data_IF_783599056440
#
_entry.id   IF_783599056440
#
_cell.length_a   1.000
_cell.length_b   1.000
_cell.length_c   1.000
_cell.angle_alpha   90.00
_cell.angle_beta   90.00
_cell.angle_gamma   90.00
#
_symmetry.space_group_name_H-M   'P 1'
#
loop_
_entity.id
_entity.type
_entity.pdbx_description
1 polymer ?
#
# COMPACT_ATOMS: atom_id res chain seq x y z
N UNK A 1 -32.64 -11.84 45.70
CA UNK A 1 -31.39 -11.70 45.32
C UNK A 1 -30.72 -10.16 45.44
N UNK A 2 -29.66 -10.46 45.94
CA UNK A 2 -28.90 -9.48 46.80
C UNK A 2 -28.31 -8.00 45.75
N UNK A 3 -28.65 -7.26 45.30
CA UNK A 3 -27.94 -6.39 44.54
C UNK A 3 -26.98 -6.42 44.19
N UNK A 4 -26.19 -6.24 45.68
CA UNK A 4 -24.43 -5.95 45.93
C UNK A 4 -24.04 -6.96 44.73
N UNK A 5 -24.63 -8.38 45.33
CA UNK A 5 -24.12 -9.58 44.55
C UNK A 5 -23.98 -9.77 43.41
N UNK A 6 -25.54 -9.21 43.00
CA UNK A 6 -25.46 -8.88 41.21
C UNK A 6 -24.50 -8.31 40.99
N UNK A 7 -24.01 -7.48 41.05
CA UNK A 7 -23.60 -6.63 40.65
C UNK A 7 -21.88 -6.10 41.11
N UNK A 8 -21.28 -6.69 41.76
CA UNK A 8 -19.98 -7.96 41.68
C UNK A 8 -19.73 -8.55 40.84
N UNK A 9 -20.84 -9.79 40.84
CA UNK A 9 -20.67 -10.22 39.52
C UNK A 9 -20.73 -9.50 38.24
N UNK A 10 -21.32 -9.12 37.87
CA UNK A 10 -21.44 -8.71 36.21
C UNK A 10 -19.71 -7.53 36.51
N UNK A 11 -19.40 -7.09 37.34
CA UNK A 11 -18.19 -6.00 37.16
C UNK A 11 -16.89 -6.84 37.15
N UNK A 12 -16.79 -8.23 37.91
CA UNK A 12 -15.89 -9.59 37.28
C UNK A 12 -15.97 -10.16 36.50
N UNK A 13 -17.43 -10.50 35.43
CA UNK A 13 -17.49 -10.70 33.84
C UNK A 13 -16.57 -9.81 33.63
N UNK A 14 -17.31 -8.70 33.75
CA UNK A 14 -16.53 -7.44 32.46
C UNK A 14 -15.41 -7.26 32.42
N UNK A 15 -14.11 -7.82 33.41
CA UNK A 15 -13.42 -7.38 33.70
C UNK A 15 -12.72 -8.51 32.58
N UNK A 16 -12.87 -10.18 33.16
CA UNK A 16 -12.41 -11.02 32.84
C UNK A 16 -12.65 -11.07 30.86
N UNK A 17 -13.94 -10.29 30.46
CA UNK A 17 -14.14 -9.82 29.14
C UNK A 17 -12.99 -8.92 28.45
N UNK A 18 -12.60 -8.29 29.30
CA UNK A 18 -12.40 -6.89 29.04
C UNK A 18 -10.87 -7.92 28.88
N UNK A 19 -10.25 -8.80 29.29
CA UNK A 19 -9.05 -9.30 29.88
C UNK A 19 -8.69 -10.10 28.40
N UNK A 20 -9.71 -11.05 28.33
CA UNK A 20 -9.28 -11.52 27.61
C UNK A 20 -9.54 -11.03 26.05
N UNK A 21 -10.32 -10.15 25.72
CA UNK A 21 -10.05 -9.17 24.24
C UNK A 21 -9.34 -8.83 24.27
N UNK A 22 -8.26 -8.16 25.46
CA UNK A 22 -6.97 -7.07 25.56
C UNK A 22 -6.20 -8.06 25.63
N UNK A 23 -6.10 -9.42 25.85
CA UNK A 23 -5.18 -10.62 25.19
C UNK A 23 -5.35 -11.01 23.72
N UNK A 24 -6.46 -11.15 23.36
CA UNK A 24 -6.54 -11.41 21.82
C UNK A 24 -6.12 -10.07 21.27
N UNK A 25 -6.02 -9.03 21.23
CA UNK A 25 -5.31 -7.98 20.69
C UNK A 25 -3.63 -7.85 20.45
N UNK A 26 -3.37 -8.04 21.71
CA UNK A 26 -1.65 -8.26 22.54
C UNK A 26 -1.30 -9.59 21.69
N UNK A 27 -1.84 -10.63 21.79
CA UNK A 27 -1.22 -11.95 21.01
C UNK A 27 -1.60 -12.08 19.80
N UNK A 28 -2.21 -11.56 18.78
CA UNK A 28 -2.11 -11.62 17.93
C UNK A 28 -1.13 -11.14 16.32
N UNK A 29 -0.76 -12.45 16.36
CA UNK A 29 0.29 -12.15 15.05
C UNK A 29 -0.28 -12.51 14.04
N UNK A 30 -0.13 -11.59 12.87
CA UNK A 30 -0.72 -12.27 11.27
C UNK A 30 0.49 -13.06 10.09
N UNK A 31 -0.62 -13.95 10.40
CA UNK A 31 0.69 -14.80 9.59
C UNK A 31 0.38 -14.93 7.47
N UNK A 32 0.90 -13.90 7.57
CA UNK A 32 1.34 -13.25 6.59
C UNK A 32 2.58 -13.44 5.78
N UNK A 33 2.54 -14.06 5.28
CA UNK A 33 3.76 -14.45 3.97
C UNK A 33 3.89 -15.93 3.12
N UNK A 34 4.58 -15.30 2.29
CA UNK A 34 4.95 -16.67 1.43
C UNK A 34 6.29 -17.24 1.53
N UNK A 35 6.68 -18.07 1.86
CA UNK A 35 8.32 -19.12 1.52
C UNK A 35 8.66 -19.16 0.48
N UNK A 36 9.32 -17.99 -0.15
CA UNK A 36 9.99 -18.25 -1.85
C UNK A 36 11.64 -18.35 -1.76
N UNK A 37 12.40 -18.66 -2.66
CA UNK A 37 13.53 -19.30 -2.95
C UNK A 37 13.93 -18.44 -4.11
N UNK A 38 14.80 -17.04 -4.07
CA UNK A 38 15.26 -16.42 -5.16
C UNK A 38 16.68 -17.31 -5.83
N UNK A 39 16.82 -16.75 -6.96
CA UNK A 39 17.84 -17.15 -7.48
C UNK A 39 18.49 -15.79 -8.38
N UNK A 40 19.79 -15.71 -8.10
CA UNK A 40 20.15 -14.49 -8.63
C UNK A 40 21.29 -14.95 -9.77
N UNK A 41 21.25 -14.44 -11.01
CA UNK A 41 22.30 -15.01 -11.67
C UNK A 41 23.04 -13.55 -12.71
N UNK A 42 24.63 -13.51 -11.89
CA UNK A 42 25.56 -12.49 -12.30
C UNK A 42 25.62 -12.27 -13.92
N UNK A 43 25.78 -10.86 -14.16
CA UNK A 43 25.29 -10.89 -16.13
C UNK A 43 26.78 -10.18 -16.43
N UNK A 44 27.92 -10.46 -15.19
CA UNK A 44 29.05 -10.23 -15.36
C UNK A 44 29.82 -10.43 -16.55
N UNK A 45 30.03 -11.47 -17.76
CA UNK A 45 30.56 -11.78 -18.79
C UNK A 45 29.50 -10.55 -20.43
N UNK A 46 28.68 -9.85 -19.27
CA UNK A 46 28.01 -9.40 -21.12
C UNK A 46 28.15 -7.83 -20.56
N UNK A 47 29.16 -6.78 -20.00
CA UNK A 47 29.06 -5.96 -19.14
C UNK A 47 30.02 -5.07 -20.48
N UNK A 48 28.63 -4.19 -21.30
CA UNK A 48 29.70 -2.63 -22.02
C UNK A 48 29.89 -1.41 -21.26
N UNK A 49 31.01 -0.51 -22.25
CA UNK A 49 29.97 0.76 -21.64
C UNK A 49 29.14 1.74 -21.56
N UNK A 50 28.25 0.84 -22.35
CA UNK A 50 26.43 1.22 -22.47
C UNK A 50 25.97 1.81 -20.79
N UNK A 51 24.69 2.49 -20.74
CA UNK A 51 23.86 2.91 -19.81
C UNK A 51 22.91 1.52 -19.72
N UNK A 52 23.05 0.78 -20.09
CA UNK A 52 21.66 -0.04 -19.96
C UNK A 52 21.94 -2.12 -19.92
N UNK A 53 23.04 -2.55 -19.60
CA UNK A 53 23.28 -3.28 -19.37
C UNK A 53 22.63 -3.63 -18.41
N UNK A 54 22.09 -4.94 -18.36
CA UNK A 54 21.81 -6.15 -17.44
C UNK A 54 23.06 -6.37 -16.42
N UNK A 55 22.68 -5.85 -15.19
CA UNK A 55 23.96 -6.25 -13.93
C UNK A 55 23.15 -7.81 -13.61
N UNK A 56 22.04 -8.31 -13.19
CA UNK A 56 21.45 -9.58 -12.58
C UNK A 56 20.21 -9.75 -13.30
N UNK A 57 19.88 -11.14 -13.62
CA UNK A 57 18.88 -11.51 -13.45
C UNK A 57 18.68 -12.59 -12.31
N UNK A 58 17.06 -11.81 -11.98
CA UNK A 58 16.35 -12.23 -10.83
C UNK A 58 15.20 -13.27 -11.22
N UNK A 59 15.02 -14.35 -10.38
CA UNK A 59 13.78 -15.54 -10.94
C UNK A 59 13.55 -16.19 -9.66
N UNK A 60 12.13 -16.75 -9.25
CA UNK A 60 11.75 -17.52 -8.66
C UNK A 60 11.97 -19.30 -9.11
N UNK A 61 12.62 -19.56 -7.73
CA UNK A 61 13.19 -21.15 -8.14
C UNK A 61 11.89 -22.24 -7.67
N UNK A 62 11.30 -21.99 -6.55
CA UNK A 62 10.04 -22.73 -6.06
C UNK A 62 9.78 -21.54 -4.69
N UNK A 63 8.50 -21.90 -4.79
CA UNK A 63 7.47 -21.37 -4.02
C UNK A 63 6.42 -21.99 -3.51
N UNK A 64 5.88 -22.20 -2.39
CA UNK A 64 4.68 -22.87 -1.91
C UNK A 64 3.70 -22.01 -1.98
N UNK A 65 3.88 -21.27 -2.00
CA UNK A 65 2.90 -19.97 -2.38
C UNK A 65 3.40 -19.15 -3.73
N UNK A 66 3.15 -18.74 -4.64
CA UNK A 66 4.01 -17.76 -5.70
C UNK A 66 3.50 -16.48 -5.42
N UNK A 67 4.87 -15.64 -5.18
CA UNK A 67 4.97 -14.12 -4.54
C UNK A 67 4.99 -13.53 -5.74
N UNK A 68 4.24 -12.39 -6.10
CA UNK A 68 4.09 -11.38 -7.32
C UNK A 68 5.34 -10.16 -7.17
N UNK A 69 5.82 -10.55 -8.30
CA UNK A 69 6.87 -9.18 -8.49
C UNK A 69 6.57 -7.82 -8.54
N UNK A 70 5.54 -7.22 -7.72
CA UNK A 70 4.72 -5.96 -7.73
C UNK A 70 4.62 -6.28 -6.59
N UNK A 71 4.71 -7.00 -5.83
CA UNK A 71 4.81 -6.44 -4.18
C UNK A 71 6.40 -6.70 -3.78
N UNK A 72 7.42 -6.77 -4.52
CA UNK A 72 9.07 -6.73 -4.38
C UNK A 72 9.16 -5.35 -4.26
N UNK A 73 10.24 -4.83 -3.99
CA UNK A 73 10.95 -3.73 -3.76
C UNK A 73 12.28 -4.32 -4.33
N UNK A 74 12.90 -3.22 -5.16
CA UNK A 74 14.04 -3.51 -5.29
C UNK A 74 15.00 -2.26 -5.07
N UNK A 75 15.88 -2.28 -4.18
CA UNK A 75 17.02 -1.04 -4.13
C UNK A 75 18.45 -1.73 -4.11
N UNK A 76 19.11 -0.72 -4.72
CA UNK A 76 20.39 -0.63 -4.95
C UNK A 76 21.32 -0.13 -3.75
N UNK A 77 21.84 -0.79 -2.75
CA UNK A 77 22.77 -0.68 -1.75
C UNK A 77 24.62 -0.55 -2.09
N UNK A 78 25.10 0.84 -2.24
CA UNK A 78 26.66 0.17 -1.86
C UNK A 78 27.30 0.52 -0.60
N UNK A 79 28.22 0.54 -0.09
CA UNK A 79 29.01 0.19 0.89
C UNK A 79 28.64 1.64 2.23
N UNK A 80 28.13 2.78 1.70
CA UNK A 80 27.72 4.04 2.26
C UNK A 80 26.26 4.00 2.24
N UNK A 81 25.92 3.57 1.44
CA UNK A 81 24.21 4.41 0.78
C UNK A 81 23.00 3.19 0.15
N UNK A 82 21.92 3.12 0.34
CA UNK A 82 20.75 2.53 0.07
C UNK A 82 20.05 3.77 -1.11
N UNK A 83 19.93 2.80 -2.02
CA UNK A 83 19.09 3.87 -3.25
C UNK A 83 18.14 2.74 -3.60
N UNK A 84 16.62 3.77 -3.21
CA UNK A 84 15.89 3.17 -3.78
C UNK A 84 15.30 3.77 -5.60
N UNK A 85 14.78 3.01 -6.16
CA UNK A 85 14.69 3.14 -7.71
C UNK A 85 12.62 3.69 -7.59
N UNK A 86 12.59 5.05 -7.86
CA UNK A 86 11.70 5.94 -8.00
C UNK A 86 11.10 5.98 -9.56
N UNK A 87 9.68 6.62 -9.63
CA UNK A 87 9.38 7.80 -10.58
C UNK A 87 9.81 8.86 -10.70
N UNK A 88 10.01 9.14 -12.48
CA UNK A 88 10.61 11.32 -12.31
C UNK A 88 11.87 10.76 -11.55
N UNK A 89 13.07 10.72 -12.68
CA UNK A 89 14.38 11.11 -12.42
C UNK A 89 15.38 11.44 -11.08
N UNK A 90 14.83 10.70 -10.34
CA UNK A 90 15.51 10.84 -9.21
C UNK A 90 15.55 9.98 -7.80
N UNK A 91 16.45 8.46 -8.35
CA UNK A 91 16.99 7.91 -7.55
C UNK A 91 17.81 8.68 -6.23
N UNK A 92 17.38 8.94 -5.20
CA UNK A 92 17.75 10.82 -4.56
C UNK A 92 17.36 10.18 -3.37
N UNK A 93 18.54 10.55 -2.35
CA UNK A 93 18.81 9.91 -0.85
C UNK A 93 17.87 10.56 0.02
N UNK A 94 16.77 11.66 -0.91
CA UNK A 94 15.55 12.26 0.08
C UNK A 94 14.32 11.59 -0.43
N UNK A 95 14.29 10.88 -0.99
CA UNK A 95 13.05 9.81 -1.29
C UNK A 95 12.41 9.72 0.03
N UNK A 96 12.83 8.78 0.85
CA UNK A 96 12.88 8.15 2.56
C UNK A 96 12.53 9.31 3.20
N UNK A 97 12.57 10.56 3.04
CA UNK A 97 12.33 11.88 3.77
C UNK A 97 10.99 12.68 3.54
N UNK A 98 10.67 12.41 2.38
CA UNK A 98 9.49 12.82 1.72
C UNK A 98 7.96 11.82 2.03
N UNK A 99 7.10 13.19 2.56
CA UNK A 99 6.21 12.13 2.89
C UNK A 99 5.08 11.26 1.76
N UNK A 100 5.81 11.97 0.93
CA UNK A 100 5.31 10.52 -0.44
C UNK A 100 6.95 9.78 -1.26
N UNK A 101 6.67 8.27 -0.86
CA UNK A 101 7.64 7.58 -0.99
C UNK A 101 7.77 6.63 -2.17
N UNK A 102 7.79 7.00 -3.26
CA UNK A 102 7.24 6.06 -4.76
C UNK A 102 8.73 5.15 -4.17
N UNK A 103 8.32 3.69 -4.49
CA UNK A 103 9.35 2.07 -4.90
C UNK A 103 9.28 1.87 -6.24
N UNK A 104 9.91 1.32 -7.32
CA UNK A 104 9.82 0.72 -8.32
C UNK A 104 9.47 -0.94 -7.78
N UNK A 105 8.80 -1.24 -8.16
CA UNK A 105 8.26 -2.93 -8.23
C UNK A 105 9.62 -3.37 -9.16
N UNK A 106 9.46 -4.76 -8.90
CA UNK A 106 10.24 -5.96 -9.37
C UNK A 106 10.13 -6.16 -11.10
N UNK A 107 8.37 -5.69 -11.10
CA UNK A 107 8.45 -5.90 -12.47
C UNK A 107 8.35 -4.69 -13.73
N UNK A 108 9.02 -3.49 -13.25
CA UNK A 108 9.90 -2.33 -14.02
C UNK A 108 8.58 -1.84 -14.43
N UNK A 109 7.38 -1.86 -14.02
CA UNK A 109 6.66 -1.19 -14.43
C UNK A 109 5.11 -0.60 -13.04
N UNK A 110 5.05 -1.22 -12.19
CA UNK A 110 4.43 -0.90 -10.94
C UNK A 110 5.22 -0.62 -10.08
N UNK A 111 4.62 1.00 -9.30
CA UNK A 111 5.20 1.29 -7.69
C UNK A 111 4.11 0.95 -6.94
N UNK A 112 5.52 1.11 -5.80
CA UNK A 112 4.33 0.65 -4.27
C UNK A 112 4.76 2.02 -3.65
N UNK A 113 3.91 2.90 -3.03
CA UNK A 113 3.77 3.85 -2.87
C UNK A 113 3.75 3.85 -1.33
N UNK A 114 4.75 4.77 -0.87
CA UNK A 114 4.32 4.64 1.08
C UNK A 114 3.94 6.37 0.95
N UNK A 115 2.78 6.72 2.23
CA UNK A 115 2.17 7.71 2.25
C UNK A 115 2.37 8.33 3.21
N UNK A 116 3.20 8.91 4.11
CA UNK A 116 3.15 9.84 5.77
C UNK A 116 1.76 10.74 5.73
N UNK A 117 0.21 9.59 5.96
CA UNK A 117 -0.32 9.94 6.43
C UNK A 117 -0.56 10.39 8.02
N UNK A 118 0.02 10.36 9.07
CA UNK A 118 0.11 10.10 10.41
C UNK A 118 -0.51 11.62 11.01
N UNK A 119 -0.83 12.60 10.48
CA UNK A 119 -1.46 13.89 10.67
C UNK A 119 -3.32 14.25 10.93
N UNK A 120 -3.33 14.18 11.80
CA UNK A 120 -5.13 14.41 11.72
C UNK A 120 -5.46 16.13 11.24
N UNK A 121 -5.04 17.08 11.31
CA UNK A 121 -4.84 18.39 11.13
C UNK A 121 -4.67 18.83 9.71
N UNK A 122 -3.49 17.80 9.00
CA UNK A 122 -2.78 18.55 7.49
C UNK A 122 -3.45 16.69 6.34
N UNK A 123 -3.59 16.99 5.30
CA UNK A 123 -3.45 16.24 4.36
C UNK A 123 -2.29 16.01 3.81
N UNK A 124 -2.02 15.37 3.45
CA UNK A 124 -0.72 14.42 2.40
C UNK A 124 -1.22 14.61 1.02
N UNK A 125 -0.73 15.46 0.09
CA UNK A 125 -1.24 15.25 -1.12
C UNK A 125 -0.51 15.09 -2.18
N UNK A 126 -1.05 13.97 -2.99
CA UNK A 126 -0.42 13.13 -4.58
C UNK A 126 -0.51 13.75 -5.93
N UNK A 127 0.16 13.31 -6.39
CA UNK A 127 -0.11 13.39 -7.73
C UNK A 127 0.06 12.18 -8.22
N UNK A 128 -0.60 11.23 -8.47
CA UNK A 128 -0.52 10.16 -9.29
C UNK A 128 0.48 10.03 -10.17
N UNK A 129 0.53 11.02 -11.40
CA UNK A 129 1.00 11.25 -13.00
C UNK A 129 2.67 10.97 -12.18
N UNK A 130 3.18 11.20 -10.97
CA UNK A 130 4.82 11.89 -10.94
C UNK A 130 5.06 11.20 -9.51
N UNK A 131 3.95 10.66 -8.78
CA UNK A 131 4.33 10.14 -7.81
C UNK A 131 4.64 11.18 -6.51
N UNK A 132 4.59 12.20 -6.20
CA UNK A 132 5.15 12.90 -5.57
C UNK A 132 4.52 13.84 -4.64
N UNK A 133 4.51 14.39 -3.42
CA UNK A 133 3.61 15.21 -2.27
C UNK A 133 3.75 16.46 -3.14
N UNK A 134 1.88 17.38 -3.24
CA UNK A 134 2.09 18.54 -3.71
C UNK A 134 1.85 19.44 -2.36
N UNK A 135 1.72 20.73 -3.03
CA UNK A 135 1.07 21.48 -1.77
C UNK A 135 -0.15 22.59 -1.94
N UNK A 136 -0.28 22.38 -3.46
CA UNK A 136 -1.55 23.35 -3.54
C UNK A 136 -2.68 22.25 -4.63
N UNK A 137 -3.94 22.58 -5.64
CA UNK A 137 -4.81 22.39 -5.58
C UNK A 137 -4.40 21.23 -6.87
N UNK A 138 -2.98 21.12 -7.54
CA UNK A 138 -2.75 20.25 -7.96
C UNK A 138 -2.07 18.87 -8.04
N UNK A 139 -3.30 18.18 -6.91
CA UNK A 139 -2.94 16.79 -6.00
C UNK A 139 -4.08 15.67 -7.13
N UNK A 140 -4.09 14.24 -7.08
CA UNK A 140 -4.88 13.66 -7.46
C UNK A 140 -6.01 12.84 -6.38
N UNK A 141 -5.03 12.44 -5.47
CA UNK A 141 -5.68 12.38 -4.38
C UNK A 141 -5.08 12.78 -2.76
N UNK A 142 -5.80 13.10 -1.85
CA UNK A 142 -5.29 13.59 -0.38
C UNK A 142 -5.23 12.28 1.04
N UNK A 143 -4.59 12.60 1.61
CA UNK A 143 -4.23 11.15 2.58
C UNK A 143 -4.25 12.05 3.96
N UNK A 144 -5.44 11.46 5.52
CA UNK A 144 -4.74 11.94 6.64
C UNK A 144 -5.36 10.68 7.65
N UNK A 145 -4.66 10.44 8.54
CA UNK A 145 -4.85 9.20 8.75
C UNK A 145 -5.74 8.24 7.97
N UNK A 146 -6.66 7.52 7.98
CA UNK A 146 -7.22 6.53 7.20
C UNK A 146 -7.78 7.04 6.29
N UNK A 147 -8.28 8.52 6.31
CA UNK A 147 -9.56 9.17 5.09
C UNK A 147 -8.35 9.17 3.94
N UNK A 148 -8.78 8.82 3.05
CA UNK A 148 -8.42 9.10 1.96
C UNK A 148 -9.67 9.84 0.55
N UNK A 149 -9.17 10.75 0.08
CA UNK A 149 -10.03 11.80 -0.93
C UNK A 149 -9.38 11.89 -2.31
N UNK A 150 -10.05 11.67 -3.09
CA UNK A 150 -10.25 12.30 -4.73
C UNK A 150 -10.62 14.03 -4.75
N UNK A 151 -9.17 14.20 -5.71
CA UNK A 151 -9.46 15.64 -5.73
C UNK A 151 -10.54 16.10 -6.56
N UNK A 152 -11.07 17.69 -6.52
CA UNK A 152 -11.65 17.86 -7.48
C UNK A 152 -11.59 17.31 -8.91
N UNK A 153 -12.48 17.32 -9.46
CA UNK A 153 -12.29 16.91 -10.95
C UNK A 153 -11.93 15.33 -11.24
N UNK A 154 -11.65 14.70 -10.25
CA UNK A 154 -10.84 13.40 -10.10
C UNK A 154 -11.85 12.33 -10.28
N UNK A 155 -11.95 11.02 -10.92
CA UNK A 155 -13.53 10.40 -10.56
C UNK A 155 -12.48 8.84 -10.60
N UNK A 156 -13.41 7.86 -10.15
CA UNK A 156 -13.10 6.49 -9.71
C UNK A 156 -14.00 5.67 -9.61
N UNK A 157 -13.23 4.69 -10.31
CA UNK A 157 -14.19 3.22 -9.69
C UNK A 157 -13.54 2.23 -9.47
N UNK A 158 -14.50 1.35 -8.60
CA UNK A 158 -13.83 -0.41 -7.72
C UNK A 158 -14.18 -1.30 -8.71
N UNK A 159 -13.09 -2.27 -9.22
CA UNK A 159 -13.33 -3.58 -9.92
C UNK A 159 -13.34 -4.20 -8.36
N UNK A 160 -14.00 -5.07 -8.33
CA UNK A 160 -13.30 -6.68 -7.34
C UNK A 160 -13.57 -7.98 -7.87
N UNK A 161 -13.03 -9.08 -7.47
CA UNK A 161 -13.55 -10.54 -7.78
C UNK A 161 -12.39 -10.52 -8.89
N UNK A 162 -11.19 -10.03 -8.99
CA UNK A 162 -10.32 -9.87 -10.05
C UNK A 162 -8.90 -9.88 -9.39
N UNK A 163 -7.71 -10.11 -9.76
CA UNK A 163 -6.20 -10.04 -9.29
C UNK A 163 -5.91 -8.46 -10.01
N UNK A 164 -4.70 -7.68 -9.00
CA UNK A 164 -4.25 -6.41 -9.42
C UNK A 164 -3.92 -6.91 -10.92
N UNK A 165 -2.87 -7.81 -11.15
CA UNK A 165 -2.19 -7.98 -12.06
C UNK A 165 -3.34 -8.15 -13.85
N UNK A 166 -3.97 -9.12 -13.23
CA UNK A 166 -4.90 -9.25 -14.78
C UNK A 166 -6.05 -8.62 -15.00
N UNK A 167 -6.21 -7.49 -14.22
CA UNK A 167 -6.35 -6.50 -14.99
C UNK A 167 -5.93 -5.15 -16.06
N UNK A 168 -5.59 -6.06 -17.07
CA UNK A 168 -4.81 -5.31 -18.12
C UNK A 168 -5.53 -4.23 -18.89
N UNK A 169 -6.58 -3.66 -19.07
CA UNK A 169 -8.10 -3.21 -19.80
C UNK A 169 -8.75 -2.24 -18.61
N UNK A 170 -8.86 -1.30 -19.22
CA UNK A 170 -9.95 -0.34 -18.46
C UNK A 170 -11.59 -0.94 -18.14
N UNK A 171 -12.05 -1.42 -17.27
CA UNK A 171 -13.25 -1.40 -17.47
C UNK A 171 -14.20 -0.56 -17.83
N UNK A 172 -15.68 -1.86 -17.91
CA UNK A 172 -16.89 -0.96 -18.48
C UNK A 172 -17.75 -0.73 -17.68
N UNK A 173 -17.49 0.39 -16.88
CA UNK A 173 -18.33 0.49 -15.68
C UNK A 173 -18.28 2.58 -15.73
N UNK A 174 -18.95 2.55 -14.99
CA UNK A 174 -19.58 4.16 -14.75
C UNK A 174 -18.53 4.41 -13.51
N UNK A 175 -17.95 5.66 -13.85
CA UNK A 175 -17.03 6.35 -12.38
C UNK A 175 -17.62 7.14 -11.28
N UNK A 176 -18.02 6.19 -9.77
CA UNK A 176 -19.19 6.89 -9.01
C UNK A 176 -18.11 7.33 -8.24
N UNK A 177 -17.01 6.58 -7.89
CA UNK A 177 -16.25 7.16 -6.47
C UNK A 177 -15.73 8.85 -7.23
N UNK A 178 -15.81 10.12 -6.13
CA UNK A 178 -15.59 11.85 -6.64
C UNK A 178 -15.16 11.69 -5.15
N UNK A 179 -14.85 13.25 -5.06
CA UNK A 179 -14.33 13.86 -4.16
C UNK A 179 -15.18 14.56 -3.04
N UNK A 180 -16.73 13.76 -2.89
CA UNK A 180 -17.27 14.15 -2.36
C UNK A 180 -17.54 13.49 -0.94
N UNK A 181 -17.25 12.38 -1.44
CA UNK A 181 -17.24 10.88 -0.49
C UNK A 181 -15.78 10.29 -0.28
N UNK A 182 -15.38 9.90 1.06
CA UNK A 182 -14.56 9.68 1.38
C UNK A 182 -14.26 7.56 0.91
N UNK A 183 -13.35 7.40 -0.08
CA UNK A 183 -13.01 6.25 -0.13
C UNK A 183 -12.98 4.93 0.59
N UNK A 184 -13.71 4.44 0.11
CA UNK A 184 -14.02 3.31 1.54
C UNK A 184 -13.17 1.77 0.89
N UNK A 185 -12.41 1.80 1.39
CA UNK A 185 -11.13 1.32 1.13
C UNK A 185 -10.79 0.04 2.80
N UNK A 186 -11.27 0.49 3.47
CA UNK A 186 -10.91 -0.84 4.69
C UNK A 186 -11.82 -0.86 5.82
N UNK A 187 -11.47 -1.68 6.37
CA UNK A 187 -12.56 -2.93 7.14
C UNK A 187 -12.00 -2.30 8.59
N UNK A 188 -12.97 -2.19 9.39
CA UNK A 188 -12.61 -2.23 10.96
C UNK A 188 -13.11 -3.06 11.68
N UNK A 189 -11.94 -3.90 11.95
CA UNK A 189 -11.90 -5.24 12.91
C UNK A 189 -12.03 -5.01 14.15
N UNK A 190 -13.66 -4.82 15.09
CA UNK A 190 -13.43 -4.55 16.52
C UNK A 190 -13.27 -5.56 17.02
N UNK A 191 -13.14 -6.89 16.99
CA UNK A 191 -12.23 -7.65 17.86
C UNK A 191 -11.19 -7.83 17.87
N UNK A 192 -10.25 -7.26 17.06
CA UNK A 192 -8.71 -6.79 16.74
C UNK A 192 -8.35 -5.80 17.02
N UNK A 193 -9.41 -4.83 16.78
CA UNK A 193 -9.32 -3.22 17.36
C UNK A 193 -8.15 -2.89 16.08
N UNK A 194 -8.05 -3.12 14.92
CA UNK A 194 -7.39 -3.23 13.23
C UNK A 194 -8.23 -2.70 12.44
N UNK A 195 -7.50 -1.88 11.29
CA UNK A 195 -7.89 -2.24 10.18
C UNK A 195 -6.91 -2.84 9.28
N UNK A 196 -8.41 -3.42 8.08
CA UNK A 196 -7.85 -4.04 7.31
C UNK A 196 -8.10 -3.46 5.59
N UNK A 197 -7.23 -3.28 5.23
CA UNK A 197 -7.52 -2.89 3.69
C UNK A 197 -8.38 -3.77 3.05
N UNK A 198 -9.12 -3.55 2.26
CA UNK A 198 -10.32 -4.59 1.00
C UNK A 198 -10.02 -4.47 0.12
N UNK A 199 -9.79 -6.24 -0.24
CA UNK A 199 -9.08 -6.71 -1.50
C UNK A 199 -10.11 -5.67 -2.82
N UNK A 200 -9.93 -4.72 -2.66
CA UNK A 200 -10.58 -3.65 -4.13
C UNK A 200 -9.49 -2.66 -4.63
N UNK A 201 -9.57 -3.41 -6.12
CA UNK A 201 -8.56 -2.21 -6.87
C UNK A 201 -9.48 -1.20 -7.50
N UNK A 202 -8.68 0.18 -7.61
CA UNK A 202 -8.99 1.33 -7.76
C UNK A 202 -8.88 1.80 -9.42
N UNK A 203 -10.03 2.40 -10.25
CA UNK A 203 -9.48 2.68 -11.52
C UNK A 203 -9.62 4.26 -10.86
N UNK A 204 -8.48 5.23 -10.86
CA UNK A 204 -8.26 6.36 -10.46
C UNK A 204 -8.96 7.37 -12.05
N UNK A 205 -9.74 7.89 -12.31
CA UNK A 205 -9.40 9.08 -14.16
C UNK A 205 -9.19 10.22 -13.37
N UNK A 206 -7.62 10.77 -13.98
CA UNK A 206 -6.96 12.27 -13.90
C UNK A 206 -7.06 12.55 -14.73
N UNK A 207 -7.50 13.65 -15.38
CA UNK A 207 -7.72 14.32 -16.32
C UNK A 207 -7.27 13.43 -17.90
N UNK A 208 -8.37 12.24 -17.89
CA UNK A 208 -8.00 11.12 -19.11
C UNK A 208 -7.05 10.13 -18.99
N UNK A 209 -6.08 10.61 -18.05
CA UNK A 209 -5.42 9.19 -17.38
C UNK A 209 -5.86 8.87 -16.80
N UNK A 210 -5.76 7.44 -16.93
CA UNK A 210 -5.92 6.13 -15.38
C UNK A 210 -4.73 5.45 -15.23
N UNK A 211 -5.39 5.39 -13.75
CA UNK A 211 -4.42 4.79 -12.57
C UNK A 211 -4.94 3.50 -12.03
N UNK A 212 -4.50 2.62 -11.93
CA UNK A 212 -4.62 1.46 -11.22
C UNK A 212 -4.17 0.81 -10.14
N UNK A 213 -4.94 1.45 -8.67
CA UNK A 213 -4.65 1.06 -7.54
C UNK A 213 -5.03 0.48 -6.58
N UNK A 214 -4.13 -0.08 -5.47
CA UNK A 214 -4.19 -1.24 -5.01
C UNK A 214 -3.96 -0.68 -3.12
N UNK A 215 -4.62 -0.78 -2.13
CA UNK A 215 -4.51 -0.10 -0.79
C UNK A 215 -4.23 -2.04 -0.30
N UNK A 216 -2.81 -1.33 0.50
CA UNK A 216 -1.96 -2.81 1.00
C UNK A 216 -1.80 -2.17 2.56
#
# INVERSE_FOLDING_TARGET
MNLKQIGIGIVSLLLVIGGIWAFMINAYEEDLGTTNVFIAEDSSSNLTGEKNNSLFGLSFSKADESLEWSKLRISIENATEKMDCSKGNFTSKEIGKAKVSPKLSSDGMTFTVIVDATSEDEYTHVNLDNLIETHDTNYDVRFSKTDIYLSENITGTIVEDIEFEDLATLPNQEFTETSDERLDWYDYKITTHRIEAEDKIYIINADEKYYKIKFI
#
